data_IF_211672766946
#
_entry.id   IF_211672766946
#
_cell.length_a   1.000
_cell.length_b   1.000
_cell.length_c   1.000
_cell.angle_alpha   90.00
_cell.angle_beta   90.00
_cell.angle_gamma   90.00
#
_symmetry.space_group_name_H-M   'P 1'
#
loop_
_entity.id
_entity.type
_entity.pdbx_description
1 polymer ?
#
# COMPACT_ATOMS: atom_id res chain seq x y z
N UNK A 1 -7.84 19.96 36.76
CA UNK A 1 -6.83 18.57 37.35
C UNK A 1 -7.31 19.14 38.71
N UNK A 2 -6.61 20.49 39.24
CA UNK A 2 -6.71 20.75 40.54
C UNK A 2 -7.97 21.22 41.18
N UNK A 3 -8.97 21.43 40.64
CA UNK A 3 -10.19 21.28 41.03
C UNK A 3 -10.78 20.12 41.51
N UNK A 4 -10.65 19.12 40.55
CA UNK A 4 -11.35 17.65 40.73
C UNK A 4 -10.36 17.40 42.53
N UNK A 5 -9.14 17.33 42.17
CA UNK A 5 -7.90 16.94 43.42
C UNK A 5 -8.52 17.39 44.76
N UNK A 6 -8.63 18.60 44.84
CA UNK A 6 -8.82 19.62 46.15
C UNK A 6 -10.55 18.56 46.54
N UNK A 7 -11.45 18.60 45.54
CA UNK A 7 -12.88 17.99 45.90
C UNK A 7 -12.80 16.52 46.44
N UNK A 8 -11.80 15.54 46.19
CA UNK A 8 -11.74 14.21 46.30
C UNK A 8 -11.99 13.72 47.06
N UNK A 9 -12.51 14.36 48.36
CA UNK A 9 -13.62 13.96 49.24
C UNK A 9 -14.97 14.33 49.19
N UNK A 10 -15.45 14.91 48.39
CA UNK A 10 -16.75 14.95 48.01
C UNK A 10 -17.48 14.38 46.73
N UNK A 11 -16.14 13.42 46.11
CA UNK A 11 -16.45 12.86 44.89
C UNK A 11 -16.10 11.74 44.62
N UNK A 12 -16.66 10.67 45.88
CA UNK A 12 -16.34 9.22 46.14
C UNK A 12 -16.40 8.17 44.75
N UNK A 13 -15.14 8.03 44.55
CA UNK A 13 -15.12 6.88 42.81
C UNK A 13 -14.77 7.73 41.82
N UNK A 14 -14.58 8.99 42.03
CA UNK A 14 -13.34 9.96 41.26
C UNK A 14 -11.84 9.67 41.23
N UNK A 15 -11.32 9.49 40.44
CA UNK A 15 -9.79 9.41 39.97
C UNK A 15 -9.64 10.13 38.89
N UNK A 16 -8.29 10.60 39.00
CA UNK A 16 -7.54 11.38 38.07
C UNK A 16 -6.52 10.39 37.51
N UNK A 17 -6.83 9.56 36.53
CA UNK A 17 -5.53 9.06 36.06
C UNK A 17 -4.38 10.06 34.72
N UNK A 18 -3.56 9.42 34.60
CA UNK A 18 -2.31 10.17 33.59
C UNK A 18 -2.59 9.04 32.42
N UNK A 19 -2.76 9.53 31.21
CA UNK A 19 -3.26 8.59 30.21
C UNK A 19 -1.82 9.17 28.67
N UNK A 20 -1.60 8.37 28.70
CA UNK A 20 -0.80 8.48 27.34
C UNK A 20 -1.84 8.67 25.76
N UNK A 21 -1.46 9.82 25.25
CA UNK A 21 -2.63 9.98 23.68
C UNK A 21 -1.47 10.02 22.66
N UNK A 22 -1.50 8.94 21.89
CA UNK A 22 -1.07 9.02 20.28
C UNK A 22 -1.00 10.69 19.64
N UNK A 23 -0.35 11.86 19.16
CA UNK A 23 -0.75 12.73 18.78
C UNK A 23 0.34 12.98 17.39
N UNK A 24 0.05 13.26 16.31
CA UNK A 24 0.35 13.58 15.38
C UNK A 24 0.81 14.55 14.43
N UNK A 25 2.05 14.92 14.73
CA UNK A 25 2.27 16.62 14.43
C UNK A 25 2.28 17.02 12.84
N UNK A 26 2.82 15.71 12.42
CA UNK A 26 2.30 16.18 11.02
C UNK A 26 1.53 15.28 10.30
N UNK A 27 0.18 15.53 11.04
CA UNK A 27 -1.14 14.21 10.74
C UNK A 27 -1.44 14.19 9.05
N UNK A 28 -1.15 15.08 8.46
CA UNK A 28 -0.99 14.68 7.00
C UNK A 28 -0.15 13.61 5.89
N UNK A 29 1.06 13.66 6.41
CA UNK A 29 2.19 13.11 6.03
C UNK A 29 1.72 11.60 6.47
N UNK A 30 1.56 10.68 4.73
CA UNK A 30 1.18 9.13 4.66
C UNK A 30 0.28 8.69 5.62
N UNK A 31 -0.86 9.42 5.87
CA UNK A 31 -1.66 8.56 6.96
C UNK A 31 -2.45 7.27 6.92
N UNK A 32 -2.13 6.85 5.46
CA UNK A 32 -2.57 5.44 5.25
C UNK A 32 -1.75 4.25 6.08
N UNK A 33 -0.09 4.97 5.53
CA UNK A 33 0.93 4.22 5.81
C UNK A 33 1.36 4.28 7.62
N UNK A 34 1.18 5.08 8.07
CA UNK A 34 1.10 5.46 9.67
C UNK A 34 0.12 4.53 9.75
N UNK A 35 -1.12 4.39 9.46
CA UNK A 35 -2.46 3.74 10.53
C UNK A 35 -2.64 4.31 11.33
N UNK A 36 -3.56 4.12 12.37
CA UNK A 36 -3.68 4.74 13.77
C UNK A 36 -4.06 3.50 14.90
N UNK A 37 -4.40 4.20 16.31
CA UNK A 37 -4.47 3.26 17.51
C UNK A 37 -5.74 3.89 17.73
N UNK A 38 -6.77 2.67 18.17
CA UNK A 38 -7.85 2.77 19.14
C UNK A 38 -8.03 1.81 19.81
N UNK A 39 -8.95 1.76 20.55
CA UNK A 39 -9.67 0.83 21.70
C UNK A 39 -9.55 -1.01 20.89
N UNK A 40 -9.00 -1.38 22.23
CA UNK A 40 -9.28 -2.72 21.90
C UNK A 40 -10.94 -3.31 22.01
N UNK A 41 -11.24 -4.09 20.99
CA UNK A 41 -12.29 -4.74 20.87
C UNK A 41 -12.62 -5.97 21.55
N UNK A 42 -13.97 -6.36 22.14
CA UNK A 42 -13.85 -7.79 22.54
C UNK A 42 -13.43 -8.40 22.01
N UNK A 43 -13.47 -8.52 20.66
CA UNK A 43 -13.07 -9.98 19.56
C UNK A 43 -11.70 -9.76 19.32
N UNK A 44 -11.03 -8.73 19.58
CA UNK A 44 -9.19 -8.24 19.92
C UNK A 44 -8.76 -9.05 21.40
N UNK A 45 -10.00 -8.57 21.96
CA UNK A 45 -9.66 -8.96 23.94
C UNK A 45 -9.97 -10.27 24.21
N UNK A 46 -10.90 -10.96 23.94
CA UNK A 46 -11.44 -12.09 23.82
C UNK A 46 -11.14 -13.37 22.46
N UNK A 47 -10.31 -14.59 22.56
CA UNK A 47 -10.10 -14.94 21.29
C UNK A 47 -10.75 -16.41 21.40
N UNK A 48 -11.74 -17.01 20.63
CA UNK A 48 -12.25 -18.31 20.41
C UNK A 48 -11.91 -18.88 18.97
N UNK A 49 -10.90 -20.09 19.89
CA UNK A 49 -10.45 -21.22 18.62
C UNK A 49 -11.59 -21.78 18.15
N UNK A 50 -11.29 -23.00 17.27
CA UNK A 50 -11.96 -23.29 16.71
C UNK A 50 -12.76 -24.94 17.38
N UNK A 51 -11.60 -25.21 18.38
CA UNK A 51 -12.40 -26.37 19.39
C UNK A 51 -13.18 -25.62 20.22
N UNK A 52 -13.73 -23.92 20.44
CA UNK A 52 -14.61 -23.58 21.44
C UNK A 52 -13.28 -23.12 22.49
N UNK A 53 -12.36 -22.98 22.51
CA UNK A 53 -11.64 -22.58 23.54
C UNK A 53 -11.45 -21.09 23.97
N UNK A 54 -11.99 -20.53 24.62
CA UNK A 54 -11.56 -18.93 25.05
C UNK A 54 -10.04 -18.51 25.30
N UNK A 55 -9.08 -17.92 24.85
CA UNK A 55 -7.87 -17.47 25.10
C UNK A 55 -7.91 -15.82 25.32
N UNK A 56 -6.96 -14.95 26.26
CA UNK A 56 -7.23 -13.85 26.21
C UNK A 56 -5.46 -13.06 25.70
N UNK A 57 -5.09 -13.16 24.55
CA UNK A 57 -3.88 -13.29 24.11
C UNK A 57 -3.52 -11.78 24.45
N UNK A 58 -4.18 -10.57 24.48
CA UNK A 58 -3.41 -9.20 24.61
C UNK A 58 -3.34 -9.18 26.39
N UNK A 59 -4.29 -10.05 27.12
CA UNK A 59 -3.82 -10.13 28.61
C UNK A 59 -2.71 -10.63 28.78
N UNK A 60 -2.00 -11.37 28.01
CA UNK A 60 -1.32 -12.08 28.40
C UNK A 60 0.14 -11.26 28.52
N UNK A 61 -0.23 -10.26 26.92
CA UNK A 61 1.11 -9.43 26.59
C UNK A 61 0.87 -8.19 27.63
N UNK A 62 0.17 -8.08 28.48
CA UNK A 62 -0.40 -7.31 29.70
C UNK A 62 -0.72 -5.96 29.57
N UNK A 63 -1.98 -5.69 28.34
CA UNK A 63 -3.28 -5.13 28.10
C UNK A 63 -4.07 -5.20 29.19
N UNK A 64 -4.82 -3.75 29.18
CA UNK A 64 -6.10 -4.06 29.86
C UNK A 64 -7.23 -3.53 28.77
N UNK A 65 -8.12 -4.39 29.26
CA UNK A 65 -9.19 -4.09 28.12
C UNK A 65 -9.91 -2.56 27.66
N UNK A 66 -9.49 -1.61 28.36
CA UNK A 66 -9.47 -0.23 28.00
C UNK A 66 -8.35 0.58 27.52
N UNK A 67 -7.04 0.17 27.39
CA UNK A 67 -5.88 0.30 26.86
C UNK A 67 -6.14 0.33 25.09
N UNK A 68 -5.29 1.20 24.18
CA UNK A 68 -4.99 1.63 23.45
C UNK A 68 -4.31 0.72 22.45
N UNK A 69 -4.48 0.32 21.38
CA UNK A 69 -3.13 -0.32 20.60
C UNK A 69 -3.63 -0.09 18.81
N UNK A 70 -2.05 0.06 18.16
CA UNK A 70 -2.11 -0.21 17.12
C UNK A 70 -3.45 -1.11 16.42
N UNK A 71 -4.19 -0.28 15.44
CA UNK A 71 -5.07 -0.89 14.75
C UNK A 71 -4.55 -1.20 12.97
N UNK A 72 -4.17 -0.39 12.40
CA UNK A 72 -3.22 -0.49 11.20
C UNK A 72 -1.93 0.08 11.12
N UNK A 73 -1.39 0.00 9.61
CA UNK A 73 -0.41 0.51 9.88
C UNK A 73 0.80 0.41 10.44
N UNK A 74 1.67 1.07 10.19
CA UNK A 74 2.85 0.75 10.90
C UNK A 74 2.58 1.01 12.87
N UNK A 75 1.33 1.59 13.26
CA UNK A 75 1.08 1.88 14.70
C UNK A 75 0.61 0.09 15.13
N UNK A 76 0.04 -0.53 14.05
CA UNK A 76 -0.26 -2.01 14.29
C UNK A 76 1.16 -2.87 14.21
N UNK A 77 2.08 -2.40 13.27
CA UNK A 77 3.00 -3.61 12.87
C UNK A 77 4.09 -3.32 13.90
N UNK A 78 4.02 -2.10 14.52
CA UNK A 78 5.26 -1.91 15.40
C UNK A 78 4.85 -1.60 17.09
N UNK A 79 3.43 -2.33 16.93
CA UNK A 79 2.95 -1.78 18.11
C UNK A 79 3.59 -2.42 19.34
N UNK A 80 4.75 -3.49 19.60
CA UNK A 80 5.27 -4.15 20.42
C UNK A 80 6.42 -3.15 20.65
N UNK A 81 6.68 -2.89 19.92
CA UNK A 81 7.87 -1.48 20.04
C UNK A 81 7.83 -0.26 20.37
N UNK A 82 6.39 0.36 19.61
CA UNK A 82 5.97 1.79 19.64
C UNK A 82 5.27 1.74 21.35
N UNK A 83 4.76 0.60 21.91
CA UNK A 83 3.92 0.14 23.35
C UNK A 83 5.17 0.11 24.37
N UNK A 84 5.36 1.53 25.23
CA UNK A 84 5.86 0.95 26.59
C UNK A 84 5.85 -0.14 27.85
N UNK A 85 6.28 -0.24 28.83
CA UNK A 85 5.22 -0.96 29.55
C UNK A 85 4.89 0.15 30.75
N UNK A 86 3.96 -0.42 31.67
CA UNK A 86 2.89 0.15 32.32
C UNK A 86 3.73 0.25 34.14
N UNK A 87 3.44 1.52 34.15
CA UNK A 87 4.30 1.18 35.95
C UNK A 87 2.99 1.11 36.67
N UNK A 88 3.81 0.79 38.10
CA UNK A 88 2.78 0.25 38.94
C UNK A 88 2.94 1.16 39.96
N UNK A 89 1.54 2.16 40.58
CA UNK A 89 1.65 2.46 41.85
C UNK A 89 0.83 1.78 42.67
N UNK A 90 1.32 1.90 44.21
CA UNK A 90 0.13 1.54 45.14
C UNK A 90 0.33 2.52 45.71
N UNK A 91 -1.35 2.28 46.29
CA UNK A 91 -2.37 3.50 46.64
C UNK A 91 -2.54 3.34 48.32
N UNK A 92 -2.28 3.15 49.52
CA UNK A 92 -2.44 3.15 50.86
C UNK A 92 -3.66 4.12 51.13
N UNK A 93 -4.79 3.32 51.52
CA UNK A 93 -5.65 4.43 52.30
C UNK A 93 -5.90 4.30 53.69
N UNK A 94 -6.58 5.14 54.30
CA UNK A 94 -7.03 4.75 55.88
C UNK A 94 -8.61 4.30 55.56
N UNK A 95 -9.24 3.97 56.89
CA UNK A 95 -10.31 3.53 57.06
C UNK A 95 -11.74 4.64 56.50
N UNK A 96 -11.34 6.24 56.72
CA UNK A 96 -12.30 6.83 55.82
C UNK A 96 -12.13 6.65 54.73
N UNK A 97 -10.97 6.17 53.52
CA UNK A 97 -10.76 6.05 52.14
C UNK A 97 -9.50 7.06 51.73
N UNK A 98 -9.06 8.19 52.97
CA UNK A 98 -8.23 9.12 52.21
C UNK A 98 -7.08 8.25 52.05
N UNK A 99 -6.55 8.58 51.33
CA UNK A 99 -5.10 8.31 50.60
C UNK A 99 -3.85 8.22 51.44
N UNK A 100 -3.88 8.01 52.68
CA UNK A 100 -2.47 8.24 53.26
C UNK A 100 -0.88 7.84 52.78
N UNK A 101 -0.82 7.33 51.75
CA UNK A 101 0.52 6.87 51.45
C UNK A 101 0.49 6.37 49.68
N UNK A 102 0.91 6.58 48.71
CA UNK A 102 1.09 6.50 47.27
C UNK A 102 2.73 6.03 46.87
N UNK A 103 3.06 5.04 46.70
CA UNK A 103 4.58 4.39 46.43
C UNK A 103 4.25 3.65 44.84
N UNK A 104 4.86 4.26 43.79
CA UNK A 104 5.79 3.49 43.01
C UNK A 104 6.75 2.80 43.16
N UNK A 105 5.61 0.98 42.74
CA UNK A 105 6.15 -0.19 42.55
C UNK A 105 7.06 -0.74 41.41
N UNK A 106 6.47 -0.04 40.80
CA UNK A 106 7.07 -0.10 38.85
C UNK A 106 7.04 1.02 38.18
N UNK A 107 8.67 0.86 37.73
CA UNK A 107 8.51 2.70 36.98
C UNK A 107 7.96 2.11 35.52
N UNK A 108 7.48 2.85 34.97
CA UNK A 108 7.13 2.64 33.74
C UNK A 108 8.11 3.43 32.79
N UNK A 109 8.43 2.01 31.70
CA UNK A 109 9.15 2.44 30.67
C UNK A 109 8.77 2.64 29.33
N UNK A 110 8.95 4.20 28.77
CA UNK A 110 8.74 4.59 27.79
C UNK A 110 8.64 3.08 26.40
N UNK A 111 7.74 3.37 25.34
CA UNK A 111 8.52 2.79 24.16
C UNK A 111 9.85 3.04 23.49
N UNK A 112 9.86 2.42 22.50
CA UNK A 112 11.16 2.50 21.29
C UNK A 112 10.45 3.69 20.47
N UNK A 113 11.41 4.20 19.95
CA UNK A 113 11.34 5.37 18.82
C UNK A 113 11.54 4.32 17.26
N UNK A 114 10.23 4.71 16.43
CA UNK A 114 11.02 4.07 15.04
C UNK A 114 10.61 4.94 14.14
N UNK A 115 12.17 5.08 13.01
CA UNK A 115 12.51 6.01 12.33
C UNK A 115 12.31 5.46 10.96
N UNK A 116 11.37 5.89 10.47
CA UNK A 116 10.75 5.48 8.78
C UNK A 116 12.88 6.44 7.62
N UNK A 117 12.45 5.86 6.63
CA UNK A 117 13.17 6.00 5.37
C UNK A 117 12.38 7.13 5.10
N UNK A 118 11.32 7.55 5.09
CA UNK A 118 10.51 8.24 4.29
C UNK A 118 10.89 10.33 5.02
N UNK A 119 11.60 10.86 4.69
CA UNK A 119 11.55 12.12 4.32
C UNK A 119 10.53 12.84 4.56
N UNK A 120 9.83 13.64 5.65
CA UNK A 120 8.69 14.44 5.34
C UNK A 120 8.49 15.55 4.27
N UNK A 121 9.95 16.26 3.96
CA UNK A 121 9.66 17.69 3.14
C UNK A 121 9.89 16.93 1.91
N UNK A 122 10.61 15.84 1.45
CA UNK A 122 10.34 14.87 0.37
C UNK A 122 8.84 14.63 -0.07
N UNK A 123 8.31 14.13 1.10
CA UNK A 123 6.96 13.19 0.59
C UNK A 123 6.09 14.56 0.66
N UNK A 124 5.98 15.48 1.30
CA UNK A 124 5.29 16.73 1.12
C UNK A 124 5.17 17.42 -0.48
N UNK A 125 6.63 17.64 -1.22
CA UNK A 125 6.97 17.45 -2.29
C UNK A 125 6.11 16.62 -3.56
N UNK A 126 6.27 15.27 -2.85
CA UNK A 126 5.68 14.19 -3.93
C UNK A 126 4.13 14.40 -3.71
N UNK A 127 3.31 14.86 -2.60
CA UNK A 127 1.88 14.89 -2.20
C UNK A 127 1.39 15.81 -3.17
N UNK A 128 2.33 17.13 -3.37
CA UNK A 128 2.00 18.16 -4.52
C UNK A 128 1.70 18.09 -5.36
N UNK A 129 2.89 17.41 -5.80
CA UNK A 129 3.12 17.13 -7.26
C UNK A 129 1.88 16.27 -7.75
N UNK A 130 1.53 15.18 -7.28
CA UNK A 130 0.68 14.75 -7.61
C UNK A 130 -0.83 15.04 -7.52
N UNK A 131 -1.38 15.69 -6.50
CA UNK A 131 -2.62 16.87 -6.43
C UNK A 131 -2.18 17.58 -7.63
N UNK A 132 -1.40 18.47 -7.94
CA UNK A 132 -1.00 19.31 -8.56
C UNK A 132 -1.54 18.70 -10.42
N UNK A 133 -0.83 17.65 -10.44
CA UNK A 133 -0.83 16.62 -11.34
C UNK A 133 -2.00 16.40 -11.61
N UNK A 134 -3.06 16.04 -11.12
CA UNK A 134 -4.80 15.53 -10.75
C UNK A 134 -5.43 16.89 -11.11
N UNK A 135 -5.24 17.85 -10.79
CA UNK A 135 -5.77 18.97 -11.38
C UNK A 135 -5.55 19.45 -12.54
N UNK A 136 -4.37 19.60 -12.99
CA UNK A 136 -4.04 19.56 -14.22
C UNK A 136 -4.58 19.26 -15.25
N UNK A 137 -4.38 17.34 -14.95
CA UNK A 137 -4.99 16.47 -16.14
C UNK A 137 -6.86 17.18 -15.68
N UNK A 138 -7.56 17.47 -15.03
CA UNK A 138 -8.79 17.79 -15.00
C UNK A 138 -9.13 19.16 -15.77
N UNK A 139 -8.26 20.01 -15.55
CA UNK A 139 -8.32 21.37 -16.56
C UNK A 139 -8.30 21.05 -17.76
N UNK A 140 -7.05 20.20 -18.20
CA UNK A 140 -7.08 20.16 -19.76
C UNK A 140 -7.54 19.21 -20.50
N UNK A 141 -7.91 17.98 -19.29
CA UNK A 141 -8.60 16.87 -20.43
C UNK A 141 -10.32 16.92 -20.03
N UNK A 142 -10.56 18.31 -19.57
CA UNK A 142 -12.32 18.30 -18.99
C UNK A 142 -13.36 17.62 -20.29
N UNK A 143 -13.31 17.02 -20.97
CA UNK A 143 -14.38 16.54 -21.72
C UNK A 143 -15.75 16.31 -21.10
N UNK A 144 -15.71 16.41 -19.91
CA UNK A 144 -17.34 16.42 -18.75
C UNK A 144 -17.70 15.03 -18.78
N UNK A 145 -16.66 13.74 -18.93
CA UNK A 145 -17.37 12.48 -18.47
C UNK A 145 -16.55 11.70 -18.18
N UNK A 146 -15.19 11.62 -17.55
CA UNK A 146 -14.39 11.10 -17.15
C UNK A 146 -13.34 12.23 -16.05
N UNK A 147 -13.22 12.53 -14.89
CA UNK A 147 -12.34 13.12 -14.16
C UNK A 147 -11.16 12.47 -13.41
N UNK A 148 -10.13 12.49 -13.52
CA UNK A 148 -8.72 12.15 -12.45
C UNK A 148 -9.24 12.27 -11.54
N UNK A 149 -9.86 11.50 -10.32
CA UNK A 149 -10.23 11.45 -8.61
C UNK A 149 -9.81 10.67 -7.99
N UNK A 150 -9.00 10.20 -8.27
CA UNK A 150 -7.70 9.73 -7.70
C UNK A 150 -6.42 9.12 -8.10
N UNK A 151 -5.23 9.11 -7.18
CA UNK A 151 -3.91 8.31 -7.70
C UNK A 151 -3.03 8.17 -6.82
N UNK A 152 -2.25 7.86 -6.28
CA UNK A 152 -0.53 7.06 -5.93
C UNK A 152 0.61 7.47 -6.79
N UNK A 153 1.71 7.95 -5.57
CA UNK A 153 3.05 7.79 -6.36
C UNK A 153 3.83 7.19 -5.54
N UNK A 154 4.87 6.34 -5.83
CA UNK A 154 5.78 5.68 -4.85
C UNK A 154 7.29 5.74 -5.29
N UNK A 155 8.22 6.53 -4.31
CA UNK A 155 9.27 6.31 -4.81
C UNK A 155 10.41 5.53 -3.97
N UNK A 156 11.28 5.03 -4.80
CA UNK A 156 12.20 4.15 -3.83
C UNK A 156 13.88 4.43 -4.17
N UNK A 157 14.42 4.14 -3.79
CA UNK A 157 15.88 4.15 -3.86
C UNK A 157 16.25 3.22 -4.47
N UNK A 158 16.87 3.16 -5.68
CA UNK A 158 17.32 2.15 -6.22
C UNK A 158 17.97 1.11 -5.43
N UNK A 159 19.36 2.24 -4.72
CA UNK A 159 20.39 1.19 -4.39
C UNK A 159 20.08 0.26 -3.39
N UNK A 160 19.50 0.23 -2.04
CA UNK A 160 18.69 0.06 -1.45
C UNK A 160 17.31 -0.87 -1.33
N UNK A 161 16.50 -0.34 -1.71
CA UNK A 161 14.78 -0.43 -2.24
C UNK A 161 14.30 0.24 -1.47
N UNK A 162 14.94 0.94 -0.17
CA UNK A 162 13.95 1.75 0.60
C UNK A 162 13.01 2.87 0.14
N UNK A 163 12.09 2.84 1.17
CA UNK A 163 10.74 3.62 0.27
C UNK A 163 11.05 5.12 1.12
N UNK A 164 11.26 6.17 -0.18
CA UNK A 164 11.51 7.31 -0.18
C UNK A 164 10.38 8.35 0.56
N UNK A 165 8.97 7.64 -0.48
CA UNK A 165 7.54 8.16 -0.18
C UNK A 165 6.69 7.63 -0.99
N UNK A 166 6.12 7.64 -0.71
CA UNK A 166 3.92 6.75 -1.28
C UNK A 166 3.15 7.70 -0.46
N UNK A 167 2.75 8.79 -1.73
CA UNK A 167 1.94 9.27 -1.83
C UNK A 167 0.45 8.84 -2.17
N UNK A 168 -0.74 9.23 -1.91
CA UNK A 168 -2.02 8.43 -1.99
C UNK A 168 -3.28 10.20 -2.40
N UNK A 169 -3.53 9.93 -2.76
CA UNK A 169 -4.47 11.15 -3.52
C UNK A 169 -5.77 10.90 -3.88
N UNK A 170 -6.79 10.86 -3.32
CA UNK A 170 -7.01 12.36 -1.82
C UNK A 170 -6.60 11.39 -0.72
N UNK A 171 -5.90 12.44 0.29
CA UNK A 171 -5.63 11.83 1.57
C UNK A 171 -6.95 12.26 2.19
N UNK A 172 -5.81 11.73 3.75
CA UNK A 172 -7.15 12.62 5.00
C UNK A 172 -5.33 13.24 6.14
N UNK A 173 -6.37 13.87 6.90
CA UNK A 173 -5.83 13.94 8.04
C UNK A 173 -5.55 13.35 9.18
N UNK A 174 -5.07 12.54 10.01
CA UNK A 174 -4.46 11.47 10.69
C UNK A 174 -5.37 12.39 12.37
N UNK A 175 -5.65 13.21 12.64
CA UNK A 175 -6.05 14.34 13.82
C UNK A 175 -7.11 14.29 13.62
N UNK A 176 -7.86 14.39 12.61
CA UNK A 176 -9.48 14.61 11.78
C UNK A 176 -10.16 13.11 11.98
N UNK A 177 -9.30 12.44 12.12
CA UNK A 177 -10.01 10.85 11.28
C UNK A 177 -11.08 10.54 11.79
N UNK A 178 -11.45 10.77 13.72
CA UNK A 178 -12.31 10.22 14.07
C UNK A 178 -13.02 11.12 14.27
N UNK A 179 -12.78 12.37 13.79
CA UNK A 179 -14.48 13.45 13.77
C UNK A 179 -14.41 13.48 12.66
N UNK A 180 -13.98 13.21 11.80
CA UNK A 180 -14.36 13.23 9.91
C UNK A 180 -15.19 11.81 9.39
N UNK A 181 -14.80 10.52 10.11
CA UNK A 181 -14.78 9.42 9.88
C UNK A 181 -16.09 9.14 8.63
N UNK A 182 -17.31 9.20 9.43
CA UNK A 182 -18.27 9.57 8.29
C UNK A 182 -18.49 10.49 7.05
N UNK A 183 -17.71 11.66 6.89
CA UNK A 183 -17.09 11.69 5.41
C UNK A 183 -16.26 10.95 4.82
N UNK A 184 -15.10 10.80 5.38
CA UNK A 184 -13.81 10.16 4.68
C UNK A 184 -14.26 8.51 4.05
N UNK A 185 -15.32 8.09 5.24
CA UNK A 185 -15.27 6.73 4.91
C UNK A 185 -16.88 6.78 3.68
N UNK A 186 -17.55 7.49 3.48
CA UNK A 186 -18.91 7.82 2.70
C UNK A 186 -18.35 8.39 1.51
N UNK A 187 -17.50 8.78 1.15
CA UNK A 187 -16.66 9.53 0.15
C UNK A 187 -16.41 8.56 -1.12
N UNK A 188 -16.86 8.94 -2.35
CA UNK A 188 -16.23 7.70 -3.70
C UNK A 188 -15.27 7.98 -3.86
N UNK A 189 -14.59 9.24 -3.74
CA UNK A 189 -12.75 8.87 -4.00
C UNK A 189 -12.00 8.43 -2.96
N UNK A 190 -12.49 7.68 -1.77
CA UNK A 190 -11.63 7.25 -0.71
C UNK A 190 -10.68 7.79 -0.66
N UNK A 191 -11.05 8.60 0.56
CA UNK A 191 -9.12 8.46 1.23
C UNK A 191 -8.71 8.11 1.63
N UNK A 192 -9.54 7.29 2.70
CA UNK A 192 -8.53 6.29 3.57
C UNK A 192 -7.98 5.17 2.96
N UNK A 193 -8.44 4.80 1.65
CA UNK A 193 -7.81 3.55 1.30
C UNK A 193 -6.30 3.83 0.20
N UNK A 194 -5.29 3.19 0.92
CA UNK A 194 -3.97 3.19 0.62
C UNK A 194 -3.62 2.49 -0.50
N UNK A 195 -3.82 3.56 -1.83
CA UNK A 195 -3.80 3.12 -2.93
C UNK A 195 -2.00 2.55 -3.35
N UNK A 196 -1.33 3.36 -2.76
CA UNK A 196 0.41 3.22 -2.97
C UNK A 196 0.28 1.52 -2.95
N UNK A 197 -0.32 1.30 -1.77
CA UNK A 197 0.32 -0.37 -1.06
C UNK A 197 -0.89 -1.39 -1.74
N UNK A 198 -2.10 -0.95 -1.64
CA UNK A 198 -3.03 -1.65 -1.90
C UNK A 198 -3.69 -1.56 -3.52
N UNK A 199 -3.97 -0.04 -3.90
CA UNK A 199 -4.38 -0.14 -5.29
C UNK A 199 -4.26 -0.81 -6.06
N UNK A 200 -4.77 -1.97 -6.68
CA UNK A 200 -4.74 -2.61 -8.31
C UNK A 200 -4.95 -2.07 -9.49
N UNK A 201 -3.86 -2.30 -10.28
CA UNK A 201 -4.33 -1.11 -11.23
C UNK A 201 -3.21 -2.48 -12.51
N UNK A 202 -4.18 -2.29 -13.80
CA UNK A 202 -3.50 -2.80 -15.56
C UNK A 202 -1.75 -2.06 -15.35
N UNK A 203 -0.56 -2.87 -14.99
CA UNK A 203 0.39 -1.98 -15.17
C UNK A 203 0.47 -1.13 -17.41
N UNK A 204 -0.36 -2.06 -18.03
CA UNK A 204 -0.11 -1.37 -19.26
C UNK A 204 1.18 -1.80 -19.82
N UNK A 205 1.76 -0.77 -20.43
CA UNK A 205 3.46 -1.00 -21.57
C UNK A 205 4.02 -0.89 -20.35
N UNK A 206 3.98 -0.38 -19.64
CA UNK A 206 5.29 -0.27 -18.15
C UNK A 206 5.53 -2.25 -17.89
N UNK A 207 4.68 -3.25 -18.09
CA UNK A 207 4.83 -4.36 -18.50
C UNK A 207 5.87 -4.93 -19.48
N UNK A 208 5.65 -4.36 -20.72
CA UNK A 208 6.64 -5.01 -22.08
C UNK A 208 8.08 -5.60 -21.92
N UNK A 209 8.84 -4.76 -20.71
CA UNK A 209 10.47 -4.62 -21.02
C UNK A 209 10.51 -6.43 -19.57
N UNK A 210 9.56 -6.76 -19.05
CA UNK A 210 9.59 -8.23 -18.80
C UNK A 210 9.24 -9.21 -19.86
N UNK A 211 8.30 -8.69 -20.49
CA UNK A 211 8.01 -9.50 -21.37
C UNK A 211 9.07 -9.68 -22.88
N UNK A 212 9.80 -8.47 -23.01
CA UNK A 212 10.89 -8.44 -23.73
C UNK A 212 12.37 -9.49 -23.06
N UNK A 213 12.19 -9.22 -21.85
CA UNK A 213 13.72 -10.12 -21.29
C UNK A 213 13.09 -11.37 -21.50
N UNK A 214 11.76 -11.78 -21.29
CA UNK A 214 11.30 -13.33 -21.52
C UNK A 214 12.05 -14.13 -22.67
N UNK A 215 11.55 -13.02 -23.81
CA UNK A 215 11.75 -13.67 -25.29
C UNK A 215 12.77 -13.84 -25.58
N UNK A 216 13.86 -12.78 -25.03
CA UNK A 216 15.33 -12.81 -25.44
C UNK A 216 16.82 -13.60 -24.63
N UNK A 217 15.59 -13.85 -23.44
CA UNK A 217 16.60 -14.83 -22.52
C UNK A 217 16.37 -16.47 -23.09
N UNK A 218 15.15 -16.56 -23.31
CA UNK A 218 14.27 -17.77 -23.65
C UNK A 218 14.77 -18.12 -25.51
N UNK A 219 15.29 -17.19 -25.82
CA UNK A 219 16.48 -17.20 -27.03
C UNK A 219 14.81 -17.63 -28.30
N UNK A 220 13.72 -17.30 -27.74
CA UNK A 220 12.35 -16.83 -28.87
C UNK A 220 12.78 -15.71 -30.41
N UNK A 221 13.13 -14.54 -29.68
CA UNK A 221 14.03 -13.43 -30.05
C UNK A 221 15.53 -13.41 -30.03
N UNK A 222 16.27 -12.67 -30.67
CA UNK A 222 17.12 -12.14 -30.68
C UNK A 222 17.35 -10.37 -31.17
N UNK A 223 18.26 -9.72 -30.40
CA UNK A 223 18.39 -8.21 -31.12
C UNK A 223 17.69 -7.38 -32.48
N UNK A 224 17.92 -8.48 -33.64
CA UNK A 224 17.88 -8.34 -34.52
C UNK A 224 16.73 -9.35 -35.24
N UNK A 225 15.78 -9.55 -34.05
CA UNK A 225 14.46 -10.15 -34.99
C UNK A 225 13.52 -9.86 -35.12
N UNK A 226 12.18 -9.35 -35.83
CA UNK A 226 11.74 -8.07 -36.27
C UNK A 226 10.27 -8.82 -36.15
N UNK A 227 9.23 -7.79 -36.26
CA UNK A 227 7.85 -8.58 -36.08
C UNK A 227 7.30 -6.86 -36.72
N UNK A 228 6.45 -7.36 -38.24
CA UNK A 228 5.93 -6.56 -39.49
C UNK A 228 4.62 -5.76 -38.72
N UNK A 229 5.22 -4.54 -38.01
CA UNK A 229 3.55 -3.40 -37.58
C UNK A 229 3.10 -2.76 -38.89
N UNK A 230 1.88 -2.78 -39.36
CA UNK A 230 1.18 -1.80 -40.34
C UNK A 230 -0.19 -1.18 -39.08
N UNK A 231 -0.15 -1.45 -37.92
CA UNK A 231 -0.97 -0.78 -36.82
C UNK A 231 -2.29 -1.48 -36.23
N UNK A 232 -2.35 -3.21 -36.56
CA UNK A 232 -3.53 -3.89 -36.35
C UNK A 232 -2.34 -5.32 -36.45
N UNK A 233 -2.75 -6.19 -35.39
CA UNK A 233 -2.75 -7.48 -35.55
C UNK A 233 -3.66 -8.58 -35.39
N UNK A 234 -3.14 -9.05 -36.71
CA UNK A 234 -4.59 -10.00 -37.59
C UNK A 234 -3.94 -11.31 -37.71
N UNK A 235 -3.59 -11.79 -36.53
CA UNK A 235 -3.26 -13.84 -36.18
C UNK A 235 -4.64 -14.10 -35.87
N UNK A 236 -5.73 -13.54 -35.30
CA UNK A 236 -6.66 -13.99 -34.82
C UNK A 236 -8.13 -14.13 -36.01
N UNK A 237 -8.82 -14.88 -36.00
CA UNK A 237 -9.99 -14.64 -37.19
C UNK A 237 -11.20 -13.72 -36.73
N UNK A 238 -11.36 -13.42 -35.56
CA UNK A 238 -12.50 -12.66 -34.79
C UNK A 238 -11.95 -11.37 -33.93
N UNK A 239 -10.51 -11.33 -33.72
CA UNK A 239 -9.78 -10.18 -32.87
C UNK A 239 -8.97 -9.88 -33.44
N UNK A 240 -8.92 -8.44 -33.42
CA UNK A 240 -7.74 -7.53 -34.17
C UNK A 240 -7.04 -6.41 -33.35
N UNK A 241 -6.45 -6.79 -32.49
CA UNK A 241 -6.19 -5.19 -31.60
C UNK A 241 -5.34 -5.04 -32.36
N UNK A 242 -4.87 -3.39 -32.10
CA UNK A 242 -4.22 -2.58 -32.30
C UNK A 242 -3.33 -1.66 -31.95
N UNK A 243 -2.10 -1.55 -32.22
CA UNK A 243 -1.45 -0.56 -32.24
C UNK A 243 -1.44 0.41 -32.20
N UNK A 244 -1.09 1.37 -30.53
CA UNK A 244 -0.78 2.84 -30.74
C UNK A 244 -0.47 3.52 -31.69
N UNK A 245 -0.79 4.59 -32.57
CA UNK A 245 -0.20 4.93 -33.56
C UNK A 245 1.15 5.87 -32.96
N UNK A 246 2.20 5.36 -32.59
CA UNK A 246 3.53 6.22 -32.39
C UNK A 246 4.33 6.76 -33.64
N UNK A 247 3.87 6.46 -34.81
CA UNK A 247 4.81 7.24 -35.67
C UNK A 247 5.86 6.50 -36.51
N UNK A 248 5.48 4.78 -35.85
CA UNK A 248 6.19 3.53 -36.59
C UNK A 248 5.60 2.91 -37.24
N UNK A 249 6.16 2.02 -38.23
CA UNK A 249 5.53 0.73 -39.07
C UNK A 249 6.79 0.44 -39.49
N UNK A 250 6.40 -0.86 -40.75
CA UNK A 250 7.33 -1.69 -40.78
C UNK A 250 7.52 -2.74 -39.86
N UNK A 251 9.10 -3.25 -40.00
CA UNK A 251 9.78 -4.10 -39.74
C UNK A 251 10.31 -3.35 -38.35
N UNK A 252 9.78 -3.96 -37.14
CA UNK A 252 10.01 -3.45 -35.54
C UNK A 252 10.68 -4.52 -34.94
N UNK A 253 11.83 -4.10 -34.37
CA UNK A 253 12.89 -5.21 -33.62
C UNK A 253 12.15 -4.36 -32.59
N UNK A 254 13.15 -5.70 -30.87
CA UNK A 254 12.65 -5.23 -29.68
C UNK A 254 13.24 -4.02 -28.94
N UNK A 255 13.86 -3.25 -29.61
CA UNK A 255 14.69 -1.77 -29.17
C UNK A 255 13.71 -0.71 -29.47
N UNK A 256 13.41 -0.74 -30.59
CA UNK A 256 12.25 -0.28 -31.46
C UNK A 256 10.69 -0.19 -30.67
N UNK A 257 10.85 -1.39 -30.52
CA UNK A 257 9.47 -1.82 -29.88
C UNK A 257 9.08 -1.22 -28.95
N UNK A 258 10.38 -1.31 -27.59
CA UNK A 258 10.27 -0.93 -26.84
C UNK A 258 10.04 1.07 -26.46
N UNK A 259 11.50 1.34 -27.35
CA UNK A 259 11.38 2.83 -27.55
C UNK A 259 9.77 3.54 -27.98
N UNK A 260 8.89 2.65 -28.70
CA UNK A 260 7.75 3.04 -29.62
C UNK A 260 6.26 2.68 -29.07
N UNK A 261 6.50 1.73 -27.88
CA UNK A 261 5.89 1.14 -27.31
C UNK A 261 4.91 0.44 -28.34
N UNK A 262 5.46 -0.67 -28.94
CA UNK A 262 4.79 -1.13 -30.11
C UNK A 262 3.68 -2.69 -29.92
N UNK A 263 2.49 -2.22 -29.82
CA UNK A 263 1.84 -3.19 -29.01
C UNK A 263 1.55 -4.57 -30.20
N UNK A 264 1.78 -4.66 -31.69
CA UNK A 264 1.77 -5.31 -32.42
C UNK A 264 3.02 -6.25 -32.19
N UNK A 265 4.78 -6.15 -31.73
CA UNK A 265 5.36 -6.48 -31.48
C UNK A 265 5.44 -7.47 -30.50
N UNK A 266 4.89 -7.07 -29.10
CA UNK A 266 4.51 -7.50 -28.05
C UNK A 266 3.21 -8.50 -28.02
N UNK A 267 2.28 -8.15 -29.16
CA UNK A 267 1.07 -9.27 -29.11
C UNK A 267 1.70 -10.81 -29.96
N UNK A 268 2.93 -10.72 -30.87
CA UNK A 268 3.05 -11.38 -31.46
C UNK A 268 4.14 -12.43 -30.61
N UNK A 269 4.88 -11.16 -29.73
CA UNK A 269 5.82 -12.24 -28.96
C UNK A 269 5.12 -12.82 -27.88
N UNK A 270 4.40 -12.39 -27.41
CA UNK A 270 3.13 -12.58 -26.44
C UNK A 270 2.37 -14.19 -26.49
N UNK A 271 1.94 -13.82 -27.72
CA UNK A 271 1.29 -15.05 -28.00
C UNK A 271 2.31 -16.33 -28.04
N UNK A 272 3.44 -16.22 -28.75
CA UNK A 272 4.31 -17.13 -28.86
C UNK A 272 5.44 -17.72 -27.52
N UNK A 273 5.18 -16.87 -26.61
CA UNK A 273 5.87 -16.97 -25.47
C UNK A 273 4.68 -17.49 -24.25
N UNK A 274 3.61 -17.23 -24.81
CA UNK A 274 2.37 -17.94 -23.41
C UNK A 274 2.63 -16.89 -22.30
N UNK A 275 1.84 -16.55 -21.61
CA UNK A 275 1.50 -16.41 -20.23
C UNK A 275 2.40 -16.75 -19.27
N UNK A 276 2.35 -18.40 -18.92
CA UNK A 276 3.52 -18.99 -18.07
C UNK A 276 4.66 -18.78 -18.29
N UNK A 277 5.44 -18.31 -19.40
CA UNK A 277 6.50 -17.86 -19.20
C UNK A 277 7.29 -16.46 -19.34
N UNK A 278 6.37 -15.40 -19.73
CA UNK A 278 6.79 -14.23 -19.13
C UNK A 278 6.10 -13.98 -18.11
N UNK A 279 5.29 -14.01 -17.38
CA UNK A 279 5.21 -14.02 -16.13
C UNK A 279 6.04 -14.71 -15.28
N UNK A 280 6.43 -15.66 -15.71
CA UNK A 280 7.75 -15.93 -14.46
C UNK A 280 8.51 -15.30 -14.72
N UNK A 281 9.05 -14.51 -15.46
CA UNK A 281 9.79 -13.58 -15.72
C UNK A 281 9.42 -12.33 -14.97
N UNK A 282 8.40 -11.63 -14.70
CA UNK A 282 7.70 -11.11 -14.45
C UNK A 282 7.74 -11.12 -12.78
N UNK A 283 7.24 -12.51 -12.47
CA UNK A 283 7.26 -12.39 -10.76
C UNK A 283 9.20 -12.55 -10.57
N UNK A 284 9.83 -13.25 -11.38
CA UNK A 284 11.15 -13.05 -10.88
C UNK A 284 11.71 -11.22 -10.87
N UNK A 285 11.15 -10.37 -11.43
CA UNK A 285 11.42 -8.72 -11.58
C UNK A 285 10.80 -8.34 -10.39
N UNK A 286 9.88 -9.33 -9.57
CA UNK A 286 8.83 -8.64 -8.63
C UNK A 286 7.42 -8.13 -8.74
N UNK A 287 7.43 -8.35 -9.88
CA UNK A 287 5.18 -8.33 -10.09
C UNK A 287 4.94 -9.37 -9.20
N UNK A 288 3.52 -9.54 -8.86
CA UNK A 288 2.72 -10.39 -8.31
C UNK A 288 3.10 -11.13 -6.96
N UNK A 289 4.49 -10.52 -6.30
CA UNK A 289 4.34 -10.85 -4.93
C UNK A 289 4.22 -9.89 -4.34
N UNK A 290 4.96 -10.54 -2.71
CA UNK A 290 4.83 -8.89 -1.44
C UNK A 290 6.61 -8.50 -2.10
N UNK A 291 6.20 -7.25 -1.89
CA UNK A 291 7.71 -6.49 -1.77
C UNK A 291 8.49 -6.37 -0.78
N UNK A 292 8.06 -6.86 0.37
CA UNK A 292 8.91 -6.67 1.56
C UNK A 292 8.32 -5.42 2.49
N UNK A 293 7.55 -4.42 2.31
CA UNK A 293 6.94 -3.48 2.82
C UNK A 293 6.34 -3.82 4.31
N UNK A 294 7.01 -3.24 5.24
CA UNK A 294 6.50 -3.81 6.49
C UNK A 294 5.10 -3.86 6.76
N UNK A 295 4.82 -2.58 6.00
CA UNK A 295 2.87 -2.49 5.82
C UNK A 295 1.92 -3.45 5.18
N UNK A 296 0.90 -3.97 5.49
CA UNK A 296 0.31 -4.26 4.50
C UNK A 296 0.01 -4.02 3.51
N UNK A 297 0.52 -5.03 2.37
CA UNK A 297 0.17 -4.50 0.89
C UNK A 297 -0.89 -5.94 -0.06
N UNK A 298 -1.42 -5.57 -0.94
CA UNK A 298 -1.74 -6.41 -1.88
C UNK A 298 -0.76 -7.08 -2.48
N UNK A 299 -1.11 -8.27 -2.97
CA UNK A 299 -0.16 -9.08 -3.83
C UNK A 299 -0.10 -8.88 -5.31
N UNK A 300 -1.02 -8.08 -5.73
CA UNK A 300 -1.55 -8.60 -7.22
C UNK A 300 -1.86 -9.85 -7.88
N UNK A 301 -1.51 -9.77 -9.13
CA UNK A 301 -2.23 -10.98 -9.67
C UNK A 301 -1.50 -10.59 -10.99
N UNK A 302 -0.97 -11.95 -12.14
CA UNK A 302 -0.56 -11.81 -13.45
C UNK A 302 -1.75 -13.11 -14.35
N UNK A 303 -1.84 -12.51 -15.28
CA UNK A 303 -2.55 -13.86 -16.27
C UNK A 303 -2.16 -15.26 -16.33
N UNK A 304 -3.05 -15.76 -15.74
CA UNK A 304 -2.84 -17.45 -16.01
C UNK A 304 -3.80 -18.31 -17.09
N UNK A 305 -2.99 -19.09 -17.30
CA UNK A 305 -3.92 -20.35 -17.97
C UNK A 305 -5.07 -20.89 -16.90
N UNK A 306 -5.03 -20.59 -15.81
CA UNK A 306 -5.85 -21.46 -14.72
C UNK A 306 -6.93 -20.10 -14.64
N UNK A 307 -6.99 -19.33 -15.53
CA UNK A 307 -7.79 -18.03 -14.98
C UNK A 307 -9.34 -18.49 -16.28
N UNK A 308 -10.64 -18.13 -15.10
CA UNK A 308 -11.70 -18.91 -15.59
C UNK A 308 -11.89 -18.70 -16.83
N UNK A 309 -11.66 -17.27 -17.20
CA UNK A 309 -11.57 -16.53 -18.90
C UNK A 309 -10.74 -16.78 -19.48
N UNK A 310 -9.63 -17.62 -19.39
CA UNK A 310 -8.84 -17.84 -19.94
C UNK A 310 -9.06 -18.03 -21.64
N UNK A 311 -8.14 -17.57 -22.92
CA UNK A 311 -8.26 -17.64 -24.22
C UNK A 311 -6.83 -17.59 -24.69
N UNK A 312 -6.80 -17.69 -25.92
CA UNK A 312 -5.16 -17.51 -26.11
C UNK A 312 -4.89 -16.04 -26.91
N UNK A 313 -6.09 -14.93 -26.80
CA UNK A 313 -6.24 -13.71 -27.06
C UNK A 313 -5.48 -13.01 -25.39
N UNK A 314 -5.96 -13.74 -24.66
CA UNK A 314 -5.92 -12.93 -23.08
C UNK A 314 -4.32 -12.98 -23.27
N UNK A 315 -3.12 -14.05 -23.68
CA UNK A 315 -2.28 -13.88 -23.61
C UNK A 315 -1.44 -12.89 -24.32
N UNK A 316 -1.68 -12.38 -25.26
CA UNK A 316 -1.71 -11.48 -26.22
C UNK A 316 -2.34 -9.75 -25.67
N UNK A 317 -2.88 -9.88 -24.75
CA UNK A 317 -3.67 -9.05 -23.75
C UNK A 317 -2.63 -8.68 -22.71
N UNK A 318 -2.04 -9.76 -22.15
CA UNK A 318 -1.62 -9.46 -20.69
C UNK A 318 0.22 -9.15 -21.08
N UNK A 319 0.48 -9.89 -22.79
CA UNK A 319 2.06 -9.39 -22.62
C UNK A 319 2.01 -7.67 -23.09
N UNK A 320 1.01 -7.15 -23.44
CA UNK A 320 1.10 -5.44 -22.92
C UNK A 320 0.41 -5.16 -22.01
N UNK A 321 0.47 -5.64 -20.43
CA UNK A 321 0.14 -5.57 -19.17
C UNK A 321 -1.47 -5.09 -18.97
N UNK A 322 -1.95 -5.50 -20.22
CA UNK A 322 -3.72 -5.84 -19.99
C UNK A 322 -4.33 -7.24 -19.22
N UNK A 323 -5.78 -7.48 -19.36
CA UNK A 323 -5.96 -8.84 -19.17
C UNK A 323 -6.26 -9.05 -17.68
N UNK A 324 -6.06 -9.51 -17.34
CA UNK A 324 -6.35 -9.94 -15.84
C UNK A 324 -5.32 -9.83 -14.79
N UNK A 325 -3.99 -9.57 -15.84
CA UNK A 325 -2.53 -9.11 -15.34
C UNK A 325 -3.14 -7.38 -14.31
N UNK A 326 -3.05 -7.23 -12.71
CA UNK A 326 -2.82 -5.89 -11.91
C UNK A 326 -2.03 -6.06 -10.93
N UNK A 327 -1.43 -4.96 -10.99
CA UNK A 327 -0.35 -4.75 -9.54
C UNK A 327 -0.32 -3.78 -9.15
N UNK A 328 0.13 -3.87 -7.89
CA UNK A 328 0.33 -2.32 -6.99
C UNK A 328 1.27 -0.90 -7.17
N UNK A 329 1.22 0.21 -6.65
CA UNK A 329 2.22 0.91 -7.21
C UNK A 329 3.52 0.19 -6.35
N UNK A 330 3.70 0.08 -5.57
CA UNK A 330 5.16 -0.14 -4.95
C UNK A 330 5.40 -1.37 -5.65
N UNK A 331 4.67 -2.32 -5.88
CA UNK A 331 5.36 -3.49 -6.71
C UNK A 331 5.65 -2.95 -8.54
N UNK A 332 4.62 -1.79 -8.84
CA UNK A 332 5.72 -1.15 -10.54
C UNK A 332 7.32 -0.39 -10.22
N UNK A 333 7.02 0.01 -8.58
CA UNK A 333 8.38 0.78 -8.33
C UNK A 333 9.12 0.05 -8.19
N UNK A 334 9.17 -1.06 -7.03
CA UNK A 334 9.94 -2.34 -7.50
C UNK A 334 10.49 -2.99 -8.52
N UNK A 335 9.65 -3.30 -9.15
CA UNK A 335 9.68 -3.64 -10.69
C UNK A 335 10.81 -2.96 -11.09
N UNK A 336 10.58 -1.55 -11.46
CA UNK A 336 11.48 -0.22 -12.19
C UNK A 336 12.66 -0.40 -11.48
N UNK A 337 12.74 -0.47 -10.03
CA UNK A 337 14.10 -0.57 -9.57
C UNK A 337 15.22 -1.34 -9.83
N UNK A 338 14.65 -3.26 -9.74
CA UNK A 338 15.26 -4.10 -10.40
C UNK A 338 15.33 -4.02 -11.84
N UNK A 339 14.97 -3.64 -12.39
CA UNK A 339 15.13 -3.96 -14.00
C UNK A 339 16.42 -2.41 -14.27
N UNK A 340 16.59 -1.02 -13.19
CA UNK A 340 17.31 -0.62 -13.74
C UNK A 340 18.90 -0.69 -13.11
N UNK A 341 18.74 -1.59 -12.27
CA UNK A 341 19.90 -2.19 -11.53
C UNK A 341 20.81 -3.39 -11.71
N UNK A 342 19.86 -3.99 -12.28
CA UNK A 342 20.01 -5.91 -12.50
C UNK A 342 19.57 -5.81 -14.32
#
# INVERSE_FOLDING_TARGET
MATIKEHSLQLPGVEIVETSARSYDQSDIIPAVLGRVGKITAEKWKVTDSNGQVTYPLREKGYNMNDVLGISGLESVYEDELRGKDGVETITRNSDGVIVDTKLTTVPEPGHTVQLTIDSNFQRAVDKALADNIDMINRVYNTGTMKAAAGAVVVLDVKDGSVLAASNYPSYDQNLYAANYSEYSSDPSLPLFNRALQGLYTPGSTFKPAVAVAALDSGLINQYSTVYCNGVYNYFKDYHPRCTRHGHSGNIDVITAIKWSCNVFFYDVGRRLTSDVYDAYAYKLGLGQRTGVEVGEALGRLTTKNDSNYTASLDVQAAIGQGNTVVTPIQLATYAAVSYTH
#
